data_IF_149941329211
#
_entry.id   IF_149941329211
#
_cell.length_a   1.000
_cell.length_b   1.000
_cell.length_c   1.000
_cell.angle_alpha   90.00
_cell.angle_beta   90.00
_cell.angle_gamma   90.00
#
_symmetry.space_group_name_H-M   'P 1'
#
loop_
_entity.id
_entity.type
_entity.pdbx_description
1 polymer ?
#
# COMPACT_ATOMS: atom_id res chain seq x y z
N UNK A 1 23.67 -11.89 22.48
CA UNK A 1 22.33 -12.27 21.82
C UNK A 1 21.24 -11.36 22.99
N UNK A 2 20.96 -10.91 21.50
CA UNK A 2 20.25 -9.24 21.28
C UNK A 2 19.16 -9.81 21.13
N UNK A 3 18.06 -9.44 22.38
CA UNK A 3 16.72 -9.86 21.68
C UNK A 3 16.17 -8.89 20.63
N UNK A 4 15.31 -10.14 19.19
CA UNK A 4 14.69 -9.17 18.59
C UNK A 4 13.59 -8.38 18.79
N UNK A 5 14.09 -7.46 18.17
CA UNK A 5 13.08 -5.70 17.69
C UNK A 5 11.84 -6.26 16.99
N UNK A 6 10.45 -6.25 17.67
CA UNK A 6 9.20 -6.58 17.60
C UNK A 6 9.08 -6.47 16.01
N UNK A 7 8.40 -7.81 15.61
CA UNK A 7 7.96 -8.55 14.80
C UNK A 7 8.18 -7.85 13.02
N UNK A 8 9.07 -8.29 12.73
CA UNK A 8 9.76 -7.70 11.29
C UNK A 8 8.53 -8.36 10.43
N UNK A 9 7.04 -8.28 9.89
CA UNK A 9 6.54 -8.21 9.34
C UNK A 9 7.14 -9.07 8.36
N UNK A 10 6.91 -10.29 8.04
CA UNK A 10 7.14 -11.23 6.57
C UNK A 10 7.66 -10.46 5.81
N UNK A 11 8.77 -10.13 5.51
CA UNK A 11 9.21 -9.56 4.15
C UNK A 11 9.32 -11.00 2.83
N UNK A 12 8.47 -11.64 3.15
CA UNK A 12 8.74 -13.01 2.22
C UNK A 12 7.88 -13.17 1.19
N UNK A 13 8.35 -12.75 -0.55
CA UNK A 13 8.17 -12.82 -1.45
C UNK A 13 6.76 -13.87 -1.08
N UNK A 14 5.80 -14.07 -1.74
CA UNK A 14 4.70 -15.42 -2.25
C UNK A 14 4.13 -15.01 -3.29
N UNK A 15 3.61 -15.99 -4.00
CA UNK A 15 2.83 -15.62 -5.02
C UNK A 15 1.20 -15.73 -4.34
N UNK A 16 0.92 -14.44 -4.54
CA UNK A 16 -0.26 -14.31 -4.56
C UNK A 16 -1.35 -14.00 -5.99
N UNK A 17 -3.04 -14.29 -5.43
CA UNK A 17 -3.85 -14.44 -6.57
C UNK A 17 -4.63 -13.16 -6.25
N UNK A 18 -4.29 -11.82 -6.95
CA UNK A 18 -5.27 -10.75 -6.85
C UNK A 18 -6.90 -10.82 -8.07
N UNK A 19 -7.63 -11.42 -7.39
CA UNK A 19 -8.78 -11.33 -8.16
C UNK A 19 -9.68 -10.16 -7.54
N UNK A 20 -10.37 -10.03 -9.04
CA UNK A 20 -11.23 -8.81 -9.45
C UNK A 20 -12.71 -9.64 -9.10
N UNK A 21 -13.60 -8.88 -8.08
CA UNK A 21 -14.89 -9.60 -8.46
C UNK A 21 -15.44 -9.55 -9.60
N UNK A 22 -16.50 -10.44 -9.85
CA UNK A 22 -17.38 -10.92 -10.65
C UNK A 22 -18.29 -10.43 -10.48
N UNK A 23 -18.73 -9.35 -11.63
CA UNK A 23 -20.33 -8.87 -11.55
C UNK A 23 -21.13 -10.04 -11.76
N UNK A 24 -22.12 -10.32 -10.64
CA UNK A 24 -23.36 -10.97 -11.12
C UNK A 24 -23.83 -10.63 -12.13
N UNK A 25 -24.79 -11.83 -12.87
CA UNK A 25 -25.41 -12.10 -14.06
C UNK A 25 -26.66 -11.16 -13.73
N UNK A 26 -27.43 -10.05 -14.85
CA UNK A 26 -27.97 -9.10 -15.00
C UNK A 26 -29.40 -10.24 -14.98
N UNK A 27 -30.56 -9.28 -14.34
CA UNK A 27 -31.87 -10.11 -14.54
C UNK A 27 -32.42 -10.25 -16.03
N UNK A 28 -31.58 -9.73 -16.94
CA UNK A 28 -31.76 -9.73 -18.40
C UNK A 28 -31.47 -10.86 -18.95
N UNK A 29 -30.91 -12.32 -18.17
CA UNK A 29 -30.23 -13.23 -19.10
C UNK A 29 -28.87 -13.16 -19.19
N UNK A 30 -28.08 -11.76 -19.21
CA UNK A 30 -26.60 -11.45 -19.77
C UNK A 30 -26.03 -12.46 -18.88
N UNK A 31 -25.27 -13.26 -19.07
CA UNK A 31 -24.08 -13.91 -18.39
C UNK A 31 -23.18 -13.46 -17.67
N UNK A 32 -23.27 -14.11 -16.52
CA UNK A 32 -21.96 -13.19 -15.48
C UNK A 32 -20.97 -12.95 -15.82
N UNK A 33 -19.75 -11.96 -16.22
CA UNK A 33 -18.26 -11.66 -16.51
C UNK A 33 -17.78 -12.65 -15.27
N UNK A 34 -16.87 -13.21 -16.35
CA UNK A 34 -15.61 -14.09 -15.63
C UNK A 34 -14.72 -13.53 -14.88
N UNK A 35 -14.41 -14.23 -14.32
CA UNK A 35 -13.68 -13.32 -12.69
C UNK A 35 -12.42 -13.43 -13.38
N UNK A 36 -11.58 -12.43 -13.20
CA UNK A 36 -9.99 -12.16 -13.62
C UNK A 36 -9.25 -12.31 -12.05
N UNK A 37 -8.16 -13.30 -12.30
CA UNK A 37 -7.17 -13.61 -11.48
C UNK A 37 -5.81 -13.48 -12.15
N UNK A 38 -5.12 -12.34 -11.31
CA UNK A 38 -3.86 -12.20 -11.82
C UNK A 38 -2.56 -12.56 -11.00
N UNK A 39 -1.77 -13.33 -11.19
CA UNK A 39 -0.81 -13.76 -10.43
C UNK A 39 0.17 -12.51 -10.10
N UNK A 40 0.63 -12.44 -8.42
CA UNK A 40 1.71 -11.64 -8.54
C UNK A 40 2.49 -11.97 -7.58
N UNK A 41 4.04 -11.76 -7.98
CA UNK A 41 5.48 -12.18 -6.91
C UNK A 41 6.02 -10.95 -7.10
N UNK A 42 6.95 -10.86 -6.04
CA UNK A 42 7.54 -9.84 -6.00
C UNK A 42 7.75 -8.55 -4.81
N UNK A 43 8.32 -7.77 -4.82
CA UNK A 43 8.06 -6.73 -3.90
C UNK A 43 8.13 -5.28 -3.98
N UNK A 44 7.60 -4.58 -3.88
CA UNK A 44 7.75 -2.68 -3.75
C UNK A 44 7.86 -1.97 -2.72
N UNK A 45 8.66 -0.91 -2.86
CA UNK A 45 9.41 0.19 -1.96
C UNK A 45 8.36 1.30 -1.81
N UNK A 46 7.92 1.78 -0.57
CA UNK A 46 7.14 3.16 -0.40
C UNK A 46 8.26 3.84 0.27
N UNK A 47 8.12 5.03 -0.37
CA UNK A 47 9.15 5.98 0.02
C UNK A 47 8.98 7.42 0.75
N UNK A 48 9.06 7.74 1.37
CA UNK A 48 8.85 9.66 1.73
C UNK A 48 10.19 10.10 1.20
N UNK A 49 10.11 11.10 0.53
CA UNK A 49 11.14 12.23 0.52
C UNK A 49 10.64 13.22 0.81
N UNK A 50 11.98 14.15 1.76
CA UNK A 50 11.76 15.61 1.98
C UNK A 50 11.78 16.46 0.65
N UNK A 51 10.75 17.50 0.73
CA UNK A 51 10.54 18.58 -0.45
C UNK A 51 11.85 18.97 -0.89
N UNK A 52 12.11 19.50 0.19
CA UNK A 52 13.70 20.88 0.11
C UNK A 52 14.52 20.63 0.16
N UNK A 53 15.14 19.49 0.76
CA UNK A 53 16.59 18.30 0.49
C UNK A 53 16.57 17.15 -0.12
N UNK A 54 15.71 17.00 -0.66
CA UNK A 54 15.25 15.51 -1.26
C UNK A 54 16.27 14.48 -0.52
N UNK A 55 15.92 14.43 0.67
CA UNK A 55 16.24 12.99 1.49
C UNK A 55 15.33 12.07 1.56
N UNK A 56 15.61 10.85 1.69
CA UNK A 56 14.87 9.91 2.14
C UNK A 56 14.76 10.06 3.06
N UNK A 57 13.55 10.24 3.89
CA UNK A 57 12.91 10.26 5.05
C UNK A 57 12.99 9.04 5.97
N UNK A 58 12.05 8.27 5.21
CA UNK A 58 11.20 6.69 5.57
C UNK A 58 11.49 5.79 4.21
N UNK A 59 11.67 4.88 4.69
CA UNK A 59 11.12 3.76 3.70
C UNK A 59 10.66 2.47 4.18
N UNK A 60 9.18 1.47 3.29
CA UNK A 60 9.40 0.03 4.12
C UNK A 60 9.07 -0.53 2.20
N UNK A 61 9.70 -2.08 2.51
CA UNK A 61 9.48 -2.81 1.65
C UNK A 61 8.62 -3.84 1.90
N UNK A 62 7.55 -4.03 1.00
CA UNK A 62 6.10 -5.01 1.34
C UNK A 62 6.36 -5.89 0.15
N UNK A 63 5.27 -6.97 -0.22
CA UNK A 63 4.78 -8.08 -1.12
C UNK A 63 4.56 -6.88 -2.13
N UNK A 64 4.64 -7.52 -3.10
CA UNK A 64 4.03 -6.90 -4.44
C UNK A 64 2.45 -6.86 -4.51
N UNK A 65 1.96 -7.82 -3.51
CA UNK A 65 0.70 -8.39 -3.03
C UNK A 65 0.00 -7.14 -1.87
N UNK A 66 0.61 -6.45 -1.72
CA UNK A 66 0.53 -5.69 -0.57
C UNK A 66 -0.37 -4.52 -1.00
N UNK A 67 -1.73 -3.95 -0.06
CA UNK A 67 -1.86 -2.29 -0.95
C UNK A 67 -1.14 -1.09 -0.63
N UNK A 68 -0.59 -0.41 -1.75
CA UNK A 68 -0.21 0.78 -1.63
C UNK A 68 -1.02 1.84 -0.39
N UNK A 69 -2.13 2.22 -0.63
CA UNK A 69 -2.83 2.93 0.63
C UNK A 69 -2.96 2.71 1.97
N UNK A 70 -2.44 1.25 2.26
CA UNK A 70 -2.01 1.07 3.46
C UNK A 70 -0.54 1.37 3.88
N UNK A 71 -0.20 1.52 3.33
CA UNK A 71 1.49 1.70 3.63
C UNK A 71 1.93 3.49 3.93
N UNK A 72 0.88 4.37 4.26
CA UNK A 72 1.27 5.39 4.27
C UNK A 72 1.42 5.69 5.45
N UNK A 73 0.97 5.36 6.53
CA UNK A 73 1.53 5.53 7.89
C UNK A 73 2.80 5.04 8.25
N UNK A 74 3.35 4.21 7.48
CA UNK A 74 4.76 3.25 7.32
C UNK A 74 5.69 4.26 7.15
N UNK A 75 5.35 5.23 6.36
CA UNK A 75 6.33 5.92 5.45
C UNK A 75 6.64 7.27 5.88
N UNK A 76 5.31 8.07 6.83
CA UNK A 76 5.22 9.63 6.95
C UNK A 76 6.06 9.80 8.64
N UNK A 77 7.24 10.78 8.39
CA UNK A 77 7.94 11.20 9.20
C UNK A 77 7.24 12.56 9.88
N UNK A 78 6.89 12.17 11.30
CA UNK A 78 6.31 12.99 12.22
C UNK A 78 7.41 13.81 12.34
N UNK A 79 8.47 14.07 12.42
CA UNK A 79 9.30 14.66 12.66
C UNK A 79 10.00 15.74 11.14
N UNK A 80 9.19 15.58 10.47
CA UNK A 80 9.20 16.65 8.71
C UNK A 80 8.39 17.48 9.29
N UNK A 81 8.57 18.60 9.34
CA UNK A 81 8.36 20.33 9.85
C UNK A 81 7.51 20.91 8.70
N UNK A 82 7.39 20.26 7.18
CA UNK A 82 6.46 20.69 6.34
C UNK A 82 4.86 19.45 6.27
N UNK A 83 3.83 20.03 6.55
CA UNK A 83 2.73 20.11 7.08
C UNK A 83 1.77 19.64 6.10
N UNK A 84 2.75 20.19 4.86
CA UNK A 84 1.67 19.52 3.63
C UNK A 84 2.18 17.66 2.70
N UNK A 85 1.60 17.30 3.04
CA UNK A 85 1.99 15.93 2.28
C UNK A 85 1.38 15.70 0.56
N UNK A 86 2.08 14.99 0.32
CA UNK A 86 2.40 15.18 -1.48
C UNK A 86 2.21 13.74 -1.70
N UNK A 87 0.86 13.09 -1.92
CA UNK A 87 0.94 11.88 -2.77
C UNK A 87 0.68 11.07 -3.98
N UNK A 88 0.80 10.08 -4.02
CA UNK A 88 0.44 9.43 -4.99
C UNK A 88 -1.22 8.66 -5.14
N UNK A 89 -2.23 8.92 -6.27
CA UNK A 89 -3.59 8.66 -6.03
C UNK A 89 -4.11 7.46 -5.22
N UNK A 90 -3.22 6.19 -5.18
CA UNK A 90 -3.15 4.83 -4.49
C UNK A 90 -3.54 5.25 -3.29
N UNK A 91 -2.64 6.29 -2.35
CA UNK A 91 -2.65 7.08 -1.21
C UNK A 91 -3.72 7.64 -0.47
N UNK A 92 -4.69 7.98 -1.77
CA UNK A 92 -5.98 8.38 -1.46
C UNK A 92 -7.29 7.83 -0.92
N UNK A 93 -6.98 7.42 0.19
CA UNK A 93 -8.19 7.03 0.80
C UNK A 93 -8.55 7.55 2.37
N UNK A 94 -9.89 7.59 2.07
CA UNK A 94 -10.96 8.45 3.56
C UNK A 94 -9.89 8.43 4.65
N UNK A 95 -8.98 6.71 5.10
CA UNK A 95 -8.84 6.02 6.23
C UNK A 95 -7.20 7.34 6.52
N UNK A 96 -6.69 7.47 5.18
CA UNK A 96 -5.14 8.14 4.99
C UNK A 96 -5.64 9.80 5.42
N UNK A 97 -6.52 10.19 4.73
CA UNK A 97 -7.35 11.77 4.80
C UNK A 97 -7.11 11.95 6.24
N UNK A 98 -8.38 11.09 7.01
CA UNK A 98 -8.42 10.95 7.94
C UNK A 98 -6.96 10.99 9.55
N UNK A 99 -6.38 10.35 8.52
CA UNK A 99 -4.72 10.02 9.62
C UNK A 99 -4.26 11.72 9.20
N UNK A 100 -3.93 11.89 7.70
CA UNK A 100 -3.40 12.98 7.69
C UNK A 100 -3.93 14.72 8.28
N UNK A 101 -5.22 14.60 8.93
CA UNK A 101 -5.90 15.56 9.47
C UNK A 101 -5.79 15.33 11.00
N UNK A 102 -4.95 14.39 11.70
CA UNK A 102 -4.62 14.47 13.19
C UNK A 102 -3.42 15.29 12.84
#
# INVERSE_FOLDING_TARGET
MQEPLGNPGRFNAHWTLKRAKARPAKANGAKAKVEIAIPVFGYKTHVSIDRKHRFVRRFTVTSAADDDGAQLANVLDATNTASDVWADTAYRSKTNEAHLAK
#
